data_IF_281674479159
#
_entry.id   IF_281674479159
#
_cell.length_a   1.000
_cell.length_b   1.000
_cell.length_c   1.000
_cell.angle_alpha   90.00
_cell.angle_beta   90.00
_cell.angle_gamma   90.00
#
_symmetry.space_group_name_H-M   'P 1'
#
loop_
_entity.id
_entity.type
_entity.pdbx_description
1 polymer ?
#
# COMPACT_ATOMS: atom_id res chain seq x y z
N UNK A 1 -19.10 0.39 1.35
CA UNK A 1 -18.32 1.34 2.24
C UNK A 1 -17.40 2.00 1.53
N UNK A 2 -16.77 2.95 1.50
CA UNK A 2 -15.93 4.23 1.16
C UNK A 2 -14.84 3.82 1.87
N UNK A 3 -13.59 3.52 1.97
CA UNK A 3 -12.24 3.16 2.82
C UNK A 3 -12.13 4.22 3.93
N UNK A 4 -12.22 5.65 3.45
CA UNK A 4 -11.99 6.60 4.14
C UNK A 4 -10.12 7.22 3.80
N UNK A 5 -10.04 8.05 4.78
CA UNK A 5 -8.78 7.89 4.64
C UNK A 5 -7.96 7.13 4.67
N UNK A 6 -6.39 6.54 4.28
CA UNK A 6 -6.16 5.51 4.96
C UNK A 6 -4.44 5.57 4.36
N UNK A 7 -3.64 4.67 5.49
CA UNK A 7 -2.46 4.87 5.83
C UNK A 7 -1.59 4.03 4.76
N UNK A 8 -0.86 4.50 4.08
CA UNK A 8 0.46 3.76 3.37
C UNK A 8 1.77 3.12 3.57
N UNK A 9 1.81 1.91 3.78
CA UNK A 9 3.29 1.45 4.16
C UNK A 9 3.85 0.97 2.93
N UNK A 10 5.26 1.39 2.89
CA UNK A 10 6.50 0.30 2.07
C UNK A 10 7.33 -0.09 3.07
N UNK A 11 7.51 -1.48 3.30
CA UNK A 11 8.39 -1.62 3.86
C UNK A 11 9.21 -2.75 3.73
N UNK A 12 10.43 -3.17 4.09
CA UNK A 12 11.26 -4.07 3.77
C UNK A 12 10.40 -5.59 3.62
N UNK A 13 10.71 -6.10 2.59
CA UNK A 13 10.36 -7.54 2.58
C UNK A 13 9.99 -8.33 3.80
N UNK A 14 9.27 -8.87 4.38
CA UNK A 14 9.22 -9.62 5.51
C UNK A 14 9.66 -9.11 6.55
N UNK A 15 10.08 -7.96 7.01
CA UNK A 15 10.17 -7.26 7.94
C UNK A 15 9.16 -6.78 8.66
N UNK A 16 8.43 -6.39 8.50
CA UNK A 16 6.79 -6.69 9.32
C UNK A 16 5.74 -7.74 8.84
N UNK A 17 4.99 -8.66 9.32
CA UNK A 17 3.95 -8.99 9.24
C UNK A 17 2.42 -8.22 9.25
N UNK A 18 1.73 -8.26 8.11
CA UNK A 18 0.05 -7.20 8.13
C UNK A 18 -0.08 -7.20 9.40
N UNK A 19 -0.81 -8.13 10.03
CA UNK A 19 -0.72 -8.20 11.49
C UNK A 19 0.02 -6.49 12.16
N UNK A 20 1.12 -6.43 12.43
CA UNK A 20 2.53 -5.61 13.28
C UNK A 20 1.92 -4.48 12.22
N UNK A 21 1.52 -4.27 11.50
CA UNK A 21 1.36 -3.09 10.64
C UNK A 21 0.16 -2.50 11.02
N UNK A 22 -1.18 -3.05 11.12
CA UNK A 22 -2.55 -2.99 11.30
C UNK A 22 -2.20 -2.22 13.01
N UNK A 23 -1.33 -3.17 13.80
CA UNK A 23 -1.18 -2.74 15.68
C UNK A 23 -0.09 -1.57 15.30
N UNK A 24 0.34 -0.86 14.26
CA UNK A 24 1.23 0.30 14.91
C UNK A 24 2.62 0.11 14.95
N UNK A 25 3.16 -1.19 14.80
CA UNK A 25 4.51 -1.77 14.86
C UNK A 25 5.65 -1.36 14.14
N UNK A 26 4.64 -1.08 12.67
CA UNK A 26 5.78 -0.90 11.97
C UNK A 26 6.34 0.25 11.70
N UNK A 27 6.16 1.40 12.64
CA UNK A 27 6.28 2.88 12.80
C UNK A 27 5.70 3.62 11.84
N UNK A 28 5.54 5.03 11.53
CA UNK A 28 5.08 6.02 11.08
C UNK A 28 5.21 5.66 9.42
N UNK A 29 3.96 5.54 8.55
CA UNK A 29 3.53 5.21 7.38
C UNK A 29 4.28 6.13 6.29
N UNK A 30 4.35 5.89 4.96
CA UNK A 30 5.37 6.16 4.09
C UNK A 30 4.04 7.52 3.35
N UNK A 31 3.04 7.08 3.49
CA UNK A 31 2.14 8.26 3.35
C UNK A 31 0.79 8.13 4.55
N UNK A 32 0.77 9.23 5.20
CA UNK A 32 -0.30 9.30 6.48
C UNK A 32 -1.44 9.98 5.73
N UNK A 33 -2.78 9.43 6.65
CA UNK A 33 -4.13 10.19 6.04
C UNK A 33 -4.06 10.18 4.70
N UNK A 34 -3.90 9.12 3.79
CA UNK A 34 -3.69 9.38 2.38
C UNK A 34 -5.39 8.93 1.76
N UNK A 35 -6.00 10.13 1.34
CA UNK A 35 -7.27 10.78 1.02
C UNK A 35 -7.59 10.19 -0.75
N UNK A 36 -8.52 9.77 -1.12
CA UNK A 36 -9.11 9.29 -2.48
C UNK A 36 -9.55 10.76 -2.85
N UNK A 37 -9.38 11.29 -3.93
CA UNK A 37 -8.37 10.76 -5.29
C UNK A 37 -7.08 11.11 -5.29
N UNK A 38 -6.53 11.37 -4.15
CA UNK A 38 -5.02 12.00 -4.69
C UNK A 38 -4.42 11.41 -5.10
N UNK A 39 -3.39 11.63 -5.86
CA UNK A 39 -2.30 11.40 -6.33
C UNK A 39 -0.82 12.41 -5.54
N UNK A 40 0.02 11.46 -5.18
CA UNK A 40 1.35 12.18 -4.71
C UNK A 40 2.30 12.00 -5.65
N UNK A 41 3.79 13.07 -5.30
CA UNK A 41 4.56 13.01 -6.10
C UNK A 41 5.26 11.90 -5.79
N UNK A 42 6.28 11.50 -6.43
CA UNK A 42 7.37 10.34 -6.10
C UNK A 42 8.00 10.65 -5.12
N UNK A 43 8.36 9.26 -4.44
CA UNK A 43 8.99 9.14 -2.85
C UNK A 43 10.31 8.47 -3.73
N UNK A 44 11.77 8.47 -3.24
CA UNK A 44 12.69 7.91 -3.75
C UNK A 44 13.29 7.26 -2.78
N UNK A 45 13.12 5.89 -3.26
CA UNK A 45 13.61 4.42 -2.35
C UNK A 45 14.44 3.94 -2.98
N UNK A 46 15.39 2.94 -2.60
CA UNK A 46 16.78 2.39 -2.65
C UNK A 46 16.03 1.12 -3.08
N UNK A 47 16.76 0.47 -3.80
CA UNK A 47 16.69 -0.81 -4.49
C UNK A 47 16.60 -1.80 -3.90
N UNK A 48 15.14 -2.61 -4.28
CA UNK A 48 15.12 -3.47 -3.12
C UNK A 48 13.98 -4.39 -2.87
N UNK A 49 13.55 -5.53 -2.29
CA UNK A 49 12.13 -6.10 -2.16
C UNK A 49 11.38 -5.30 -0.85
N UNK A 50 10.34 -4.94 -0.80
CA UNK A 50 9.00 -4.31 -0.47
C UNK A 50 8.13 -4.91 -0.04
N UNK A 51 7.57 -4.96 0.96
CA UNK A 51 6.06 -5.40 0.76
C UNK A 51 5.02 -3.70 1.13
N UNK A 52 3.75 -4.08 0.10
CA UNK A 52 3.33 -2.14 0.06
C UNK A 52 1.84 -2.71 1.18
N UNK A 53 1.60 -2.30 1.87
CA UNK A 53 0.31 -2.46 2.85
C UNK A 53 -0.31 -1.11 2.63
N UNK A 54 -2.00 -1.19 2.77
CA UNK A 54 -2.38 0.09 2.93
C UNK A 54 -3.76 -0.65 4.38
N UNK A 55 -3.70 0.42 5.32
CA UNK A 55 -4.49 0.52 5.97
C UNK A 55 -5.43 1.42 6.49
N UNK A 56 -7.04 0.69 6.22
CA UNK A 56 -7.91 1.48 6.47
C UNK A 56 -9.38 1.10 7.14
N UNK A 57 -9.56 1.84 8.04
CA UNK A 57 -10.51 1.62 9.22
C UNK A 57 -9.57 1.07 10.49
N UNK A 58 -8.12 0.49 10.53
CA UNK A 58 -7.27 0.29 11.66
C UNK A 58 -7.02 -1.82 11.15
N UNK A 59 -7.35 -1.92 9.77
CA UNK A 59 -7.07 -3.44 9.26
C UNK A 59 -6.21 -3.06 8.13
N UNK A 60 -5.46 -3.93 8.12
CA UNK A 60 -4.59 -3.88 6.10
C UNK A 60 -5.76 -4.26 5.16
N UNK A 61 -6.07 -3.42 4.71
CA UNK A 61 -7.24 -4.12 3.00
C UNK A 61 -6.61 -3.89 2.17
N UNK A 62 -4.93 -3.82 2.01
CA UNK A 62 -4.33 -4.06 0.80
C UNK A 62 -3.00 -4.52 1.18
N UNK A 63 -2.87 -6.05 1.04
CA UNK A 63 -1.44 -6.03 1.18
C UNK A 63 -0.57 -7.09 0.31
N UNK A 64 0.51 -6.68 -0.52
CA UNK A 64 1.29 -7.33 -1.27
C UNK A 64 2.66 -7.30 -0.92
N UNK A 65 2.75 -8.11 -1.02
CA UNK A 65 4.42 -9.37 -0.37
C UNK A 65 5.50 -9.38 -1.31
N UNK A 66 6.64 -8.66 -1.38
CA UNK A 66 7.99 -9.02 -2.22
C UNK A 66 8.09 -8.29 -3.26
N UNK A 67 7.38 -7.54 -3.12
CA UNK A 67 7.51 -6.54 -4.76
C UNK A 67 8.82 -6.09 -5.01
N UNK A 68 9.10 -6.61 -6.09
CA UNK A 68 10.89 -6.16 -6.42
C UNK A 68 10.94 -4.41 -6.76
N UNK A 69 11.91 -4.18 -6.18
CA UNK A 69 11.92 -2.59 -7.13
C UNK A 69 13.37 -2.41 -7.44
N UNK A 70 13.59 -2.62 -9.18
CA UNK A 70 15.02 -2.82 -9.37
C UNK A 70 15.37 -0.96 -9.50
N UNK A 71 17.18 -1.26 -9.91
CA UNK A 71 17.88 0.55 -9.38
C UNK A 71 17.80 1.27 -10.90
N UNK A 72 17.03 2.27 -10.87
CA UNK A 72 16.44 3.13 -11.78
C UNK A 72 15.54 2.92 -12.39
N UNK A 73 14.08 2.12 -11.81
CA UNK A 73 12.57 2.06 -12.08
C UNK A 73 12.23 3.18 -11.32
N UNK A 74 11.10 3.63 -12.35
CA UNK A 74 9.48 4.31 -11.80
C UNK A 74 8.66 3.67 -11.55
N UNK A 75 8.37 3.47 -10.53
CA UNK A 75 6.97 2.78 -10.41
C UNK A 75 5.38 3.96 -9.83
N UNK A 76 4.35 3.45 -10.29
CA UNK A 76 3.50 4.01 -10.10
C UNK A 76 2.47 3.01 -9.59
N UNK A 77 1.99 3.34 -8.24
CA UNK A 77 1.16 1.93 -7.54
C UNK A 77 -0.17 2.70 -7.19
N UNK A 78 -1.65 2.11 -8.20
CA UNK A 78 -2.53 2.47 -7.81
C UNK A 78 -3.15 1.93 -7.10
N UNK A 79 -3.77 2.52 -6.01
CA UNK A 79 -5.15 1.35 -5.00
C UNK A 79 -6.27 1.18 -6.00
N UNK A 80 -6.51 0.35 -5.78
CA UNK A 80 -8.03 -0.09 -6.39
C UNK A 80 -8.86 -0.43 -5.33
N UNK A 81 -10.39 0.11 -5.15
CA UNK A 81 -11.15 -0.51 -4.44
C UNK A 81 -11.91 -1.77 -5.26
N UNK A 82 -12.91 -2.39 -4.46
CA UNK A 82 -13.46 -3.70 -4.91
C UNK A 82 -13.69 -3.70 -5.97
N UNK A 83 -14.53 -5.02 -6.19
CA UNK A 83 -15.47 -4.33 -8.03
C UNK A 83 -17.30 -4.17 -7.30
N UNK A 84 -17.42 -3.04 -7.87
CA UNK A 84 -18.65 -2.54 -7.35
C UNK A 84 -19.76 -3.27 -8.62
N UNK A 85 -20.74 -3.13 -8.14
CA UNK A 85 -21.16 -3.13 -6.39
C UNK A 85 -21.55 -3.89 -6.08
N UNK A 86 -20.98 -4.76 -5.89
CA UNK A 86 -20.90 -6.54 -5.05
C UNK A 86 -19.26 -7.02 -4.50
N UNK A 87 -18.64 -6.13 -4.81
CA UNK A 87 -16.99 -6.78 -4.18
C UNK A 87 -17.15 -6.51 -2.59
N UNK A 88 -15.85 -7.29 -1.52
CA UNK A 88 -15.80 -7.66 -0.35
C UNK A 88 -14.44 -6.79 -0.11
N UNK A 89 -14.55 -5.97 0.68
CA UNK A 89 -12.88 -5.50 1.01
C UNK A 89 -11.44 -6.36 0.87
N UNK A 90 -11.76 -7.60 0.56
CA UNK A 90 -10.67 -8.59 0.17
C UNK A 90 -10.50 -8.68 -1.61
N UNK A 91 -11.67 -7.91 -2.19
CA UNK A 91 -10.80 -7.48 -3.47
C UNK A 91 -10.54 -6.12 -3.30
N UNK A 92 -9.74 -5.68 -2.36
CA UNK A 92 -9.32 -4.45 -3.07
C UNK A 92 -8.08 -4.79 -3.30
N UNK A 93 -6.96 -4.03 -4.08
CA UNK A 93 -6.11 -4.51 -5.61
C UNK A 93 -4.88 -3.29 -5.58
N UNK A 94 -4.16 -3.77 -6.09
CA UNK A 94 -3.03 -2.83 -6.16
C UNK A 94 -3.08 -2.90 -7.92
N UNK A 95 -2.87 -2.15 -8.43
CA UNK A 95 -2.22 -1.91 -9.91
C UNK A 95 -0.89 -1.27 -9.89
N UNK A 96 0.19 -1.83 -10.36
CA UNK A 96 1.84 -1.17 -10.67
C UNK A 96 2.14 -1.16 -12.07
N UNK A 97 2.82 0.08 -12.16
CA UNK A 97 3.14 0.66 -13.78
C UNK A 97 4.43 1.01 -13.32
N UNK A 98 5.30 0.11 -14.45
CA UNK A 98 6.84 0.24 -14.25
C UNK A 98 7.01 0.85 -15.75
N UNK A 99 8.59 1.65 -15.56
CA UNK A 99 8.91 1.80 -16.93
C UNK A 99 9.93 0.99 -17.03
#
# INVERSE_FOLDING_TARGET
PAAGDVDVYVTAAGEFTADQVAAGTAGDPLLDEFAFPTITDYVALAPGAYDIRVVAGGAVAINVEGFQLDGGTVATVIARGPSEPAGTPSDFGVVVLTN
#
